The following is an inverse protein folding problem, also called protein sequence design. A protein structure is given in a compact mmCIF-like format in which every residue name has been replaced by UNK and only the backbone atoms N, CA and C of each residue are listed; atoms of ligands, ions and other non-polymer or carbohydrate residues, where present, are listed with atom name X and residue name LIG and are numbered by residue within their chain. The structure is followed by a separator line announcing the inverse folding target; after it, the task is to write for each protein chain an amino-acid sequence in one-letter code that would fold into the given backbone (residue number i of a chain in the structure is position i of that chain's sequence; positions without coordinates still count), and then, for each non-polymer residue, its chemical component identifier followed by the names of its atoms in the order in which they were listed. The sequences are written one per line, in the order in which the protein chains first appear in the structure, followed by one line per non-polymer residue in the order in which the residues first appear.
data_IF_039021908938
#
_entry.id   IF_039021908938
#
_cell.length_a   1.000
_cell.length_b   1.000
_cell.length_c   1.000
_cell.angle_alpha   90.00
_cell.angle_beta   90.00
_cell.angle_gamma   90.00
#
_symmetry.space_group_name_H-M   'P 1'
#
loop_
_entity.id
_entity.type
_entity.pdbx_description
1 polymer ?
#
# COMPACT_ATOMS: atom_id res chain seq x y z
N UNK A 1 14.49 10.29 9.91
CA UNK A 1 12.98 10.13 9.56
C UNK A 1 12.16 11.25 10.08
N UNK A 2 12.43 12.30 9.21
CA UNK A 2 11.07 13.57 10.20
C UNK A 2 10.12 13.08 9.49
N UNK A 3 9.32 13.08 10.16
CA UNK A 3 7.75 12.57 10.47
C UNK A 3 7.20 13.89 10.21
N UNK A 4 6.62 14.78 8.99
CA UNK A 4 6.26 15.42 8.79
C UNK A 4 4.82 15.44 9.02
N UNK A 5 4.14 15.98 10.28
CA UNK A 5 3.24 15.61 11.23
C UNK A 5 1.70 16.24 10.10
N UNK A 6 0.90 15.17 9.44
CA UNK A 6 -0.43 15.47 8.82
C UNK A 6 -0.87 17.24 9.04
N UNK A 7 -0.77 17.75 10.38
CA UNK A 7 -1.71 18.84 10.32
C UNK A 7 -0.89 20.19 9.66
N UNK A 8 0.54 19.79 9.61
CA UNK A 8 1.24 21.09 8.93
C UNK A 8 0.72 21.23 7.22
N UNK A 9 0.67 20.41 6.87
CA UNK A 9 0.25 20.14 4.65
C UNK A 9 -1.22 20.39 5.01
N UNK A 10 -2.00 20.00 5.79
CA UNK A 10 -3.63 20.37 5.65
C UNK A 10 -3.67 22.23 6.17
N UNK A 11 -2.78 22.75 7.29
CA UNK A 11 -2.24 24.30 7.61
C UNK A 11 -1.92 24.86 6.41
N UNK A 12 -0.84 24.41 5.30
CA UNK A 12 -0.75 25.16 3.89
C UNK A 12 -1.72 25.43 3.09
N UNK A 13 -2.31 24.19 3.03
CA UNK A 13 -3.47 23.70 2.12
C UNK A 13 -4.68 24.69 2.28
N UNK A 14 -4.73 24.76 4.18
CA UNK A 14 -6.17 25.91 3.80
C UNK A 14 -5.24 27.35 4.35
N UNK A 15 -4.28 27.61 4.15
CA UNK A 15 -3.61 29.10 3.94
C UNK A 15 -3.95 29.35 2.62
N UNK A 16 -3.52 28.52 1.96
CA UNK A 16 -3.40 28.55 0.39
C UNK A 16 -4.48 28.96 -0.21
N UNK A 17 -5.98 27.88 -0.02
CA UNK A 17 -7.33 27.94 -0.17
C UNK A 17 -8.00 29.09 0.07
N UNK A 18 -7.55 29.81 1.59
CA UNK A 18 -8.05 30.86 1.96
C UNK A 18 -7.71 32.16 1.33
N UNK A 19 -6.08 32.49 1.08
CA UNK A 19 -5.06 33.44 0.57
C UNK A 19 -6.56 33.08 -1.10
N UNK A 20 -6.02 32.24 -2.04
CA UNK A 20 -7.02 32.13 -3.09
C UNK A 20 -8.42 32.89 -3.30
N UNK A 21 -9.13 32.03 -2.50
CA UNK A 21 -10.57 32.51 -2.40
C UNK A 21 -10.37 34.01 -1.05
N UNK A 22 -10.00 34.63 -0.78
CA UNK A 22 -10.06 35.82 -0.51
C UNK A 22 -9.46 36.77 -1.20
N UNK A 23 -8.68 36.55 -2.42
CA UNK A 23 -8.83 37.15 -3.53
C UNK A 23 -9.05 37.06 -4.59
N UNK A 24 -10.32 36.06 -4.66
CA UNK A 24 -11.19 36.18 -5.68
C UNK A 24 -12.75 36.72 -5.26
N UNK A 25 -13.00 36.78 -3.32
CA UNK A 25 -14.09 37.17 -2.50
C UNK A 25 -14.17 38.64 -2.42
N UNK A 26 -13.10 39.05 -3.10
CA UNK A 26 -12.68 40.70 -2.68
C UNK A 26 -13.70 41.56 -3.58
N UNK A 27 -14.96 40.83 -4.49
CA UNK A 27 -15.84 41.74 -5.01
C UNK A 27 -17.59 41.01 -4.66
N UNK A 28 -18.19 40.80 -3.88
CA UNK A 28 -19.61 40.41 -3.26
C UNK A 28 -19.63 40.53 -1.48
N UNK A 29 -19.84 41.33 -0.81
CA UNK A 29 -20.29 41.55 0.14
C UNK A 29 -21.45 41.00 0.77
N UNK A 30 -22.18 41.00 -0.46
CA UNK A 30 -23.17 40.19 -0.10
C UNK A 30 -23.73 38.36 0.00
N UNK A 31 -22.72 37.81 -0.62
CA UNK A 31 -22.47 36.68 -0.77
C UNK A 31 -21.86 35.98 0.67
N UNK A 32 -21.08 36.77 1.68
CA UNK A 32 -20.38 36.35 2.57
C UNK A 32 -21.83 36.24 3.88
N UNK A 33 -22.51 36.88 3.68
CA UNK A 33 -23.74 37.31 4.52
C UNK A 33 -24.74 35.33 4.54
N UNK A 34 -24.96 35.17 3.45
CA UNK A 34 -25.85 34.24 2.98
C UNK A 34 -25.27 33.08 3.19
N UNK A 35 -23.68 32.74 3.10
CA UNK A 35 -22.92 31.82 3.64
C UNK A 35 -22.74 31.35 4.88
N UNK A 36 -22.65 32.69 5.82
CA UNK A 36 -22.66 32.65 6.95
C UNK A 36 -23.86 32.06 7.94
N UNK A 37 -24.79 32.15 7.60
CA UNK A 37 -26.44 31.78 7.52
C UNK A 37 -26.63 30.09 7.64
N UNK A 38 -25.80 29.65 5.98
CA UNK A 38 -26.14 28.70 5.72
C UNK A 38 -25.01 27.52 6.78
N UNK A 39 -24.17 28.34 7.30
CA UNK A 39 -23.14 27.47 8.05
C UNK A 39 -23.18 27.01 9.25
N UNK A 40 -24.09 28.64 10.07
CA UNK A 40 -24.56 27.81 11.22
C UNK A 40 -25.73 27.15 11.52
N UNK A 41 -26.63 27.17 10.37
CA UNK A 41 -27.65 26.14 10.92
C UNK A 41 -27.21 24.70 10.09
N UNK A 42 -26.12 24.11 9.97
CA UNK A 42 -25.20 22.92 9.66
C UNK A 42 -24.58 22.83 11.27
N UNK A 43 -23.75 24.02 11.53
CA UNK A 43 -23.05 23.88 13.03
C UNK A 43 -24.47 23.51 14.07
N UNK A 44 -25.69 24.08 14.14
CA UNK A 44 -26.60 23.70 14.80
C UNK A 44 -27.33 22.46 14.65
N UNK A 45 -27.31 21.81 13.45
CA UNK A 45 -27.77 20.63 13.08
C UNK A 45 -26.95 19.02 13.39
N UNK A 46 -25.16 19.89 13.44
CA UNK A 46 -24.38 19.01 13.96
C UNK A 46 -24.29 18.65 15.53
N UNK A 47 -24.65 19.86 16.15
CA UNK A 47 -24.83 19.86 17.62
C UNK A 47 -25.90 18.86 18.11
N UNK A 48 -27.08 19.57 17.39
CA UNK A 48 -28.49 18.16 17.48
C UNK A 48 -28.32 16.77 17.56
N UNK A 49 -27.57 16.60 16.64
CA UNK A 49 -27.24 15.03 16.44
C UNK A 49 -25.73 14.41 16.98
N UNK A 50 -25.27 15.57 18.30
CA UNK A 50 -24.32 14.57 19.11
C UNK A 50 -25.21 14.69 20.75
N UNK A 51 -26.44 15.27 20.47
CA UNK A 51 -27.13 15.54 22.01
C UNK A 51 -28.18 14.37 21.63
N UNK A 52 -28.30 13.77 20.73
CA UNK A 52 -29.55 12.54 20.86
C UNK A 52 -28.53 11.55 21.77
N UNK A 53 -29.22 10.86 22.51
CA UNK A 53 -28.52 9.93 22.98
C UNK A 53 -28.87 8.81 21.95
N UNK A 54 -27.73 7.59 21.56
CA UNK A 54 -28.10 7.29 20.59
C UNK A 54 -28.71 6.07 21.51
N UNK A 55 -29.80 4.80 20.82
CA UNK A 55 -30.08 3.97 21.32
C UNK A 55 -28.78 2.94 21.41
N UNK A 56 -27.92 2.95 22.46
CA UNK A 56 -27.31 2.03 23.01
C UNK A 56 -27.91 1.11 23.48
N UNK A 57 -28.57 -0.32 22.95
CA UNK A 57 -28.92 -0.78 23.65
C UNK A 57 -27.90 -1.55 24.76
N UNK A 58 -28.73 -1.86 25.71
CA UNK A 58 -27.48 -2.34 26.79
C UNK A 58 -27.76 -3.79 26.85
N UNK A 59 -26.44 -4.15 25.79
CA UNK A 59 -26.05 -5.02 26.45
C UNK A 59 -24.12 -4.97 27.00
N UNK A 60 -24.64 -4.78 28.26
CA UNK A 60 -23.18 -5.71 29.46
C UNK A 60 -22.61 -6.70 28.58
N UNK A 61 -21.77 -6.09 27.23
CA UNK A 61 -21.08 -7.70 26.66
C UNK A 61 -19.64 -6.82 25.89
N UNK A 62 -18.55 -7.71 26.91
CA UNK A 62 -17.45 -7.33 26.33
C UNK A 62 -17.03 -7.24 24.56
N UNK A 63 -17.12 -6.33 23.94
CA UNK A 63 -17.73 -6.35 22.50
C UNK A 63 -16.00 -6.08 22.17
N UNK A 64 -15.27 -7.65 21.77
CA UNK A 64 -14.34 -8.03 21.20
C UNK A 64 -14.58 -7.65 19.85
N UNK A 65 -13.12 -7.34 18.97
CA UNK A 65 -13.27 -6.74 17.77
C UNK A 65 -13.62 -8.39 17.30
N UNK A 66 -15.02 -8.48 16.53
CA UNK A 66 -14.92 -9.90 15.60
C UNK A 66 -13.97 -10.56 14.79
N UNK A 67 -12.47 -10.66 15.07
CA UNK A 67 -11.61 -11.18 14.04
C UNK A 67 -12.17 -11.77 13.56
N UNK A 68 -11.37 -12.42 11.71
CA UNK A 68 -11.89 -13.45 10.66
C UNK A 68 -10.57 -14.70 11.43
N UNK A 69 -11.48 -15.41 11.06
CA UNK A 69 -10.73 -16.93 11.65
C UNK A 69 -9.12 -16.90 10.47
N UNK A 70 -8.36 -17.71 11.35
CA UNK A 70 -6.92 -17.42 11.09
C UNK A 70 -6.09 -15.94 11.02
N UNK A 71 -6.61 -15.06 12.19
CA UNK A 71 -6.05 -13.62 12.08
C UNK A 71 -6.31 -13.28 13.79
N UNK A 72 -5.00 -12.50 13.98
CA UNK A 72 -4.99 -12.43 15.62
C UNK A 72 -4.38 -10.81 15.59
N UNK A 73 -4.93 -10.12 16.78
CA UNK A 73 -4.04 -9.03 17.25
C UNK A 73 -3.21 -9.00 18.25
N UNK A 74 -2.09 -8.91 18.21
CA UNK A 74 -1.28 -8.73 19.88
C UNK A 74 -1.53 -7.76 20.73
N UNK A 75 -2.43 -8.06 22.17
CA UNK A 75 -2.49 -7.21 23.01
C UNK A 75 -1.85 -6.10 23.55
N UNK A 76 -0.40 -6.49 23.45
CA UNK A 76 0.61 -5.42 23.70
C UNK A 76 0.87 -4.57 22.67
N UNK A 77 0.83 -4.16 21.22
CA UNK A 77 1.89 -4.24 20.33
C UNK A 77 0.58 -3.08 19.60
N UNK A 78 -0.81 -3.82 19.52
CA UNK A 78 -1.84 -3.75 18.59
C UNK A 78 -1.63 -4.14 17.05
N UNK A 79 -0.93 -4.73 16.99
CA UNK A 79 -0.22 -5.48 15.48
C UNK A 79 -0.84 -6.52 15.41
N UNK A 80 -1.28 -6.62 13.44
CA UNK A 80 -2.19 -7.16 13.15
C UNK A 80 -1.08 -8.58 12.43
N UNK A 81 -1.69 -9.31 12.76
CA UNK A 81 -1.16 -11.16 12.16
C UNK A 81 -2.42 -11.73 11.67
N UNK A 82 -1.69 -11.91 9.97
CA UNK A 82 -2.64 -12.87 9.26
C UNK A 82 -2.04 -14.18 8.79
N UNK A 83 -2.59 -15.19 9.35
CA UNK A 83 -2.07 -16.66 8.69
C UNK A 83 -2.51 -17.36 8.10
N UNK A 84 -4.05 -16.59 7.16
CA UNK A 84 -4.62 -17.25 6.19
C UNK A 84 -4.22 -18.14 4.87
N UNK A 85 -2.79 -17.28 4.72
CA UNK A 85 -1.89 -17.37 3.58
C UNK A 85 -1.23 -18.75 3.53
N UNK A 86 -1.17 -19.21 5.02
CA UNK A 86 -0.85 -20.54 5.22
C UNK A 86 -1.49 -21.80 5.57
N UNK A 87 -2.96 -20.97 5.07
CA UNK A 87 -4.09 -22.42 4.67
C UNK A 87 -3.67 -23.34 3.90
N UNK A 88 -4.28 -23.99 3.57
CA UNK A 88 -4.69 -24.90 2.28
C UNK A 88 -4.59 -24.91 1.16
N UNK A 89 -5.48 -23.88 0.97
CA UNK A 89 -5.19 -22.81 -0.23
C UNK A 89 -4.88 -21.82 -0.78
N UNK A 90 -3.58 -21.97 0.34
CA UNK A 90 -2.68 -20.71 -0.50
C UNK A 90 -3.06 -19.16 -0.96
N UNK A 91 -1.77 -18.76 -1.18
CA UNK A 91 -2.39 -17.58 -2.27
C UNK A 91 -2.03 -17.80 -3.81
N UNK A 92 -1.69 -19.64 -3.86
CA UNK A 92 -1.42 -19.78 -5.74
C UNK A 92 -2.30 -21.16 -5.79
N UNK A 93 -3.40 -20.89 -4.77
CA UNK A 93 -4.83 -22.13 -4.72
C UNK A 93 -4.29 -23.38 -5.03
N UNK A 94 -2.92 -23.60 -4.98
CA UNK A 94 -2.35 -24.94 -4.49
C UNK A 94 -2.65 -25.71 -3.68
N UNK A 95 -3.11 -26.83 -3.40
CA UNK A 95 -3.30 -27.54 -1.72
C UNK A 95 -1.81 -27.22 -1.36
N UNK A 96 -1.48 -26.99 0.23
CA UNK A 96 -0.55 -26.58 0.70
C UNK A 96 -0.58 -27.76 1.77
N UNK A 97 0.58 -28.38 2.41
CA UNK A 97 0.69 -29.31 3.13
C UNK A 97 2.11 -29.08 3.77
N UNK A 98 1.75 -28.52 5.17
CA UNK A 98 3.44 -28.63 5.44
C UNK A 98 4.06 -29.83 6.35
N UNK A 99 5.37 -29.96 5.87
CA UNK A 99 5.83 -31.39 6.31
C UNK A 99 7.05 -31.29 7.09
N UNK A 100 6.99 -31.61 8.49
CA UNK A 100 8.40 -31.66 9.56
C UNK A 100 8.71 -32.38 9.43
N UNK A 101 10.25 -32.90 9.50
CA UNK A 101 10.68 -34.40 10.06
C UNK A 101 11.20 -34.38 11.47
N UNK A 102 10.69 -35.58 12.34
CA UNK A 102 10.97 -35.60 13.58
C UNK A 102 11.82 -36.57 13.85
N UNK A 103 13.07 -36.33 13.43
CA UNK A 103 14.76 -36.92 13.34
C UNK A 103 14.68 -37.75 14.30
N UNK A 104 14.27 -36.99 15.59
CA UNK A 104 14.79 -37.97 16.86
C UNK A 104 13.64 -38.87 17.82
N UNK A 105 12.14 -38.59 16.79
CA UNK A 105 10.97 -38.88 17.22
C UNK A 105 10.61 -40.47 15.87
N UNK A 106 11.37 -40.65 14.99
CA UNK A 106 11.84 -41.52 13.97
C UNK A 106 10.50 -41.41 13.07
N UNK A 107 9.54 -40.35 13.27
CA UNK A 107 8.56 -40.16 12.53
C UNK A 107 8.38 -38.76 11.12
N UNK A 108 7.69 -38.74 10.09
CA UNK A 108 7.72 -37.15 9.42
C UNK A 108 5.86 -37.01 10.00
N UNK A 109 5.62 -35.89 10.21
CA UNK A 109 4.33 -35.11 10.05
C UNK A 109 4.26 -34.15 8.94
N UNK A 110 2.69 -34.01 8.74
CA UNK A 110 2.21 -33.61 8.29
C UNK A 110 1.11 -32.56 8.69
N UNK A 111 1.47 -31.51 8.86
CA UNK A 111 0.61 -30.18 9.27
C UNK A 111 -0.19 -29.48 8.43
N UNK A 112 -1.46 -28.67 9.08
CA UNK A 112 -1.85 -27.83 8.26
C UNK A 112 -1.64 -26.94 9.06
N UNK A 113 -2.15 -25.57 8.47
CA UNK A 113 -2.34 -24.21 9.21
C UNK A 113 -3.46 -23.53 9.55
N UNK A 114 -4.43 -23.27 10.13
CA UNK A 114 -5.62 -23.20 9.73
C UNK A 114 -6.78 -23.68 9.45
N UNK A 115 -6.09 -25.21 8.25
CA UNK A 115 -6.64 -25.70 7.96
C UNK A 115 -6.18 -27.50 7.69
N UNK A 116 -7.43 -28.38 7.07
CA UNK A 116 -7.01 -29.55 7.38
C UNK A 116 -5.40 -29.49 6.15
N UNK A 117 -4.48 -30.51 6.76
CA UNK A 117 -3.12 -31.35 5.58
C UNK A 117 -4.11 -32.11 4.56
N UNK A 118 -5.54 -32.70 4.68
CA UNK A 118 -5.93 -33.85 4.29
C UNK A 118 -6.22 -33.77 2.56
N UNK A 119 -5.84 -33.97 1.62
CA UNK A 119 -6.46 -33.78 0.24
C UNK A 119 -7.78 -34.05 -0.05
N UNK A 120 -8.38 -35.15 -0.08
CA UNK A 120 -9.28 -36.19 0.38
C UNK A 120 -9.95 -36.68 1.15
N UNK A 121 -10.37 -36.27 2.67
CA UNK A 121 -10.47 -36.93 3.69
C UNK A 121 -11.91 -38.05 3.62
N UNK A 122 -12.77 -37.91 2.92
CA UNK A 122 -13.68 -39.22 2.52
C UNK A 122 -12.72 -40.70 1.81
N UNK A 123 -11.71 -40.19 0.83
CA UNK A 123 -11.24 -41.54 0.72
C UNK A 123 -10.30 -42.29 1.05
N UNK A 124 -10.00 -41.96 2.45
CA UNK A 124 -8.99 -42.38 3.54
C UNK A 124 -9.59 -43.63 3.78
N UNK A 125 -8.63 -44.98 4.37
CA UNK A 125 -8.67 -45.93 4.84
C UNK A 125 -9.36 -46.35 6.08
N UNK A 126 -10.42 -46.92 7.05
CA UNK A 126 -10.92 -47.48 7.96
C UNK A 126 -10.17 -47.05 9.75
N UNK A 127 -8.55 -47.78 8.42
CA UNK A 127 -7.51 -47.81 9.46
C UNK A 127 -7.05 -46.43 9.71
N UNK A 128 -6.97 -45.52 9.02
CA UNK A 128 -6.37 -44.09 9.24
C UNK A 128 -7.46 -43.31 10.30
N UNK A 129 -7.07 -42.57 11.25
CA UNK A 129 -7.73 -41.86 11.84
C UNK A 129 -8.58 -42.37 13.05
N UNK A 130 -8.02 -43.72 13.60
CA UNK A 130 -8.97 -44.65 14.93
C UNK A 130 -9.71 -43.40 15.53
N UNK A 131 -10.56 -43.50 16.18
CA UNK A 131 -11.23 -43.22 17.21
C UNK A 131 -11.32 -41.26 17.20
N UNK A 132 -11.72 -40.60 15.48
CA UNK A 132 -12.12 -39.46 15.24
C UNK A 132 -12.83 -39.45 14.86
N UNK A 133 -14.23 -38.59 15.10
CA UNK A 133 -15.77 -38.12 14.27
C UNK A 133 -15.41 -38.05 12.84
N UNK A 134 -14.89 -36.67 12.96
CA UNK A 134 -14.61 -35.78 11.44
C UNK A 134 -13.18 -35.78 10.97
N UNK A 135 -13.06 -36.75 10.26
CA UNK A 135 -11.62 -36.67 9.27
C UNK A 135 -11.34 -35.36 8.42
N UNK A 136 -12.84 -34.62 8.35
CA UNK A 136 -12.27 -33.40 7.30
C UNK A 136 -11.46 -32.17 8.28
N UNK A 137 -11.63 -32.07 9.96
CA UNK A 137 -11.18 -31.39 10.97
C UNK A 137 -9.74 -31.80 11.55
N UNK A 138 -8.94 -32.75 11.07
CA UNK A 138 -7.66 -33.35 11.78
C UNK A 138 -6.84 -32.32 10.76
N UNK A 139 -5.91 -31.52 11.59
CA UNK A 139 -5.39 -30.26 11.39
C UNK A 139 -3.40 -30.61 11.32
N UNK A 140 -3.47 -31.80 11.86
CA UNK A 140 -2.32 -32.68 11.74
C UNK A 140 -2.27 -34.33 11.47
N UNK A 141 -1.43 -34.93 11.08
CA UNK A 141 -1.17 -36.28 11.42
C UNK A 141 0.32 -37.07 11.17
N UNK A 142 0.74 -38.07 11.80
CA UNK A 142 2.35 -38.82 11.65
C UNK A 142 1.36 -39.84 10.92
N UNK A 143 2.56 -40.66 9.93
CA UNK A 143 2.32 -41.98 9.94
C UNK A 143 2.74 -43.10 11.06
N UNK A 144 1.98 -44.34 11.16
CA UNK A 144 2.65 -44.98 12.37
C UNK A 144 3.54 -46.23 11.41
N UNK A 145 4.08 -47.13 12.29
CA UNK A 145 5.40 -48.13 11.73
C UNK A 145 4.29 -48.99 10.78
N UNK A 146 2.90 -49.22 11.09
CA UNK A 146 1.70 -50.14 10.66
C UNK A 146 1.45 -49.41 9.19
N UNK A 147 1.84 -48.26 8.83
CA UNK A 147 1.58 -47.50 7.64
C UNK A 147 0.19 -46.99 8.04
N UNK A 148 -0.65 -46.99 9.06
CA UNK A 148 -1.87 -46.04 9.66
C UNK A 148 -1.40 -44.57 9.89
N UNK A 149 -2.26 -43.35 9.28
CA UNK A 149 -2.30 -42.34 10.00
C UNK A 149 -2.83 -42.44 11.28
N UNK A 150 -2.55 -41.24 12.10
CA UNK A 150 -2.70 -41.00 13.86
C UNK A 150 -2.72 -39.38 13.40
N UNK A 151 -3.53 -39.07 14.45
CA UNK A 151 -4.19 -37.74 14.72
C UNK A 151 -3.71 -37.25 15.22
N UNK A 152 -2.89 -35.89 15.30
CA UNK A 152 -2.15 -35.04 16.56
C UNK A 152 -2.96 -34.07 17.30
N UNK A 153 -3.96 -33.86 16.08
CA UNK A 153 -4.90 -32.45 16.78
C UNK A 153 -5.81 -32.18 15.47
N UNK A 154 -6.77 -31.74 15.92
CA UNK A 154 -8.00 -31.24 14.91
C UNK A 154 -7.74 -29.38 14.32
N UNK A 155 -7.96 -29.22 13.73
CA UNK A 155 -7.60 -28.00 13.67
C UNK A 155 -8.82 -26.90 14.28
N UNK A 156 -7.71 -25.50 14.44
CA UNK A 156 -7.99 -24.28 15.09
C UNK A 156 -8.18 -23.36 14.36
N UNK A 157 -9.13 -21.87 13.91
CA UNK A 157 -8.67 -21.60 13.27
C UNK A 157 -8.55 -19.90 14.20
N UNK A 158 -8.45 -20.07 15.73
CA UNK A 158 -7.95 -18.99 16.48
C UNK A 158 -6.20 -18.99 17.04
N UNK A 159 -6.11 -18.47 16.32
CA UNK A 159 -4.04 -18.27 16.96
C UNK A 159 -4.13 -17.27 18.39
N UNK A 160 -3.41 -17.23 19.20
CA UNK A 160 -3.32 -16.61 20.22
C UNK A 160 -2.24 -16.34 20.84
N UNK A 161 -1.81 -14.91 21.27
CA UNK A 161 -0.48 -14.82 22.41
C UNK A 161 -0.58 -15.29 23.07
N UNK A 162 0.72 -16.21 23.77
CA UNK A 162 1.01 -16.29 25.02
C UNK A 162 2.59 -15.92 24.93
N UNK A 163 1.84 -14.29 26.09
CA UNK A 163 3.49 -14.12 26.11
C UNK A 163 4.00 -12.94 25.09
N UNK A 164 4.88 -13.39 24.51
CA UNK A 164 5.52 -12.78 22.63
C UNK A 164 5.17 -13.90 22.15
N UNK A 165 4.83 -14.60 21.78
CA UNK A 165 5.00 -15.61 20.93
C UNK A 165 3.21 -15.63 20.57
N UNK A 166 3.47 -15.92 19.33
CA UNK A 166 2.37 -16.71 18.39
C UNK A 166 1.91 -17.71 18.15
N UNK A 167 1.08 -18.56 18.72
CA UNK A 167 1.07 -19.51 18.63
C UNK A 167 -1.04 -20.23 18.64
N UNK A 168 -0.66 -21.58 17.59
CA UNK A 168 -1.97 -21.99 17.42
C UNK A 168 -1.95 -23.37 18.46
N UNK A 169 -2.71 -23.80 18.43
CA UNK A 169 -2.97 -24.94 19.55
C UNK A 169 -4.33 -25.83 18.79
N UNK A 170 -3.99 -27.26 18.56
CA UNK A 170 -4.95 -28.31 18.42
C UNK A 170 -4.95 -29.32 19.03
N UNK A 171 -5.98 -29.18 19.69
CA UNK A 171 -6.48 -30.33 20.56
C UNK A 171 -7.08 -31.80 19.87
N UNK A 172 -8.16 -32.19 20.60
CA UNK A 172 -8.81 -33.24 20.29
C UNK A 172 -8.33 -34.78 19.30
N UNK A 173 -6.49 -34.98 19.40
CA UNK A 173 -6.19 -35.82 18.30
C UNK A 173 -6.53 -37.16 18.49
N UNK A 174 -5.78 -37.93 17.73
CA UNK A 174 -6.14 -39.61 18.19
C UNK A 174 -5.23 -40.16 19.55
N UNK A 175 -5.78 -41.02 20.79
CA UNK A 175 -5.70 -41.95 21.77
C UNK A 175 -4.28 -41.25 22.38
N UNK A 176 -3.72 -41.32 23.02
CA UNK A 176 -2.41 -41.45 23.71
C UNK A 176 -1.93 -42.76 23.70
N UNK A 177 -0.98 -43.62 23.59
CA UNK A 177 -0.69 -44.94 23.46
C UNK A 177 0.09 -45.07 25.12
N UNK A 178 -0.21 -46.10 25.99
CA UNK A 178 0.52 -46.46 27.32
C UNK A 178 0.28 -45.95 28.24
N UNK A 179 -1.18 -45.27 28.67
CA UNK A 179 -2.08 -45.05 29.83
C UNK A 179 -2.75 -46.04 30.07
N UNK A 180 -2.58 -46.98 30.76
CA UNK A 180 -3.68 -47.82 31.62
C UNK A 180 -4.62 -47.55 32.28
N UNK A 181 -4.85 -46.20 32.61
CA UNK A 181 -6.35 -45.46 33.44
C UNK A 181 -6.65 -44.61 32.91
N UNK A 182 -7.85 -45.35 32.05
CA UNK A 182 -9.06 -44.75 32.08
C UNK A 182 -9.90 -43.06 32.08
N UNK A 183 -8.77 -42.71 31.25
CA UNK A 183 -9.09 -40.63 30.50
C UNK A 183 -8.30 -40.89 29.88
N UNK A 184 -8.66 -41.65 28.81
CA UNK A 184 -7.48 -41.96 27.28
C UNK A 184 -7.12 -40.42 26.91
N UNK A 185 -6.11 -40.15 27.30
CA UNK A 185 -6.15 -38.47 26.94
C UNK A 185 -5.74 -38.64 25.41
N UNK A 186 -6.23 -37.48 24.85
CA UNK A 186 -5.94 -37.06 23.76
C UNK A 186 -4.91 -36.47 22.96
N UNK A 187 -4.00 -36.59 21.83
CA UNK A 187 -3.20 -36.05 21.38
C UNK A 187 -3.31 -34.73 20.47
N UNK A 188 -2.32 -33.93 21.35
CA UNK A 188 -2.30 -32.44 21.09
C UNK A 188 -0.95 -31.52 20.66
N UNK A 189 -1.16 -30.13 19.69
CA UNK A 189 -0.55 -30.24 18.78
C UNK A 189 -0.11 -28.22 19.00
N UNK A 190 1.16 -28.03 19.79
CA UNK A 190 1.29 -26.76 20.11
C UNK A 190 2.18 -26.11 18.37
N UNK A 191 2.25 -25.22 17.80
CA UNK A 191 2.39 -24.58 16.43
C UNK A 191 2.85 -23.18 17.02
N UNK A 192 4.09 -22.96 17.29
CA UNK A 192 4.95 -21.66 17.66
C UNK A 192 5.44 -20.96 16.01
N UNK A 193 4.49 -19.59 16.16
CA UNK A 193 5.37 -18.86 14.52
C UNK A 193 6.23 -17.89 15.20
N UNK A 194 7.35 -18.18 14.53
CA UNK A 194 8.10 -17.02 14.39
C UNK A 194 8.22 -16.35 13.38
N UNK A 195 8.39 -14.78 13.39
CA UNK A 195 8.60 -14.27 11.84
C UNK A 195 9.94 -14.22 11.73
N UNK A 196 10.40 -15.00 10.06
CA UNK A 196 11.50 -15.02 9.61
C UNK A 196 10.99 -13.65 8.04
N UNK A 197 11.96 -13.17 7.79
CA UNK A 197 11.97 -12.67 6.38
C UNK A 197 12.52 -12.47 5.38
N UNK A 198 13.75 -13.46 5.85
CA UNK A 198 14.88 -13.94 4.80
C UNK A 198 14.09 -15.12 3.87
N UNK A 199 13.19 -15.83 4.20
CA UNK A 199 12.51 -16.61 4.02
C UNK A 199 11.38 -16.93 2.68
N UNK A 200 12.08 -17.01 1.79
CA UNK A 200 11.21 -16.86 0.13
C UNK A 200 9.92 -17.28 0.02
N UNK A 201 9.13 -16.53 0.64
CA UNK A 201 7.94 -17.48 0.42
C UNK A 201 7.17 -18.61 1.09
N UNK A 202 7.75 -19.41 0.84
CA UNK A 202 7.31 -20.61 1.69
C UNK A 202 7.75 -20.71 3.40
N UNK A 203 6.74 -20.68 4.24
CA UNK A 203 7.16 -21.11 5.26
C UNK A 203 7.61 -22.32 5.54
N UNK A 204 8.85 -22.69 6.69
CA UNK A 204 9.07 -24.02 7.19
C UNK A 204 8.89 -24.50 8.35
N UNK A 205 8.17 -25.68 8.64
CA UNK A 205 7.79 -25.82 9.66
C UNK A 205 9.08 -27.33 10.62
N UNK A 206 9.59 -26.93 11.40
CA UNK A 206 10.55 -27.48 12.05
C UNK A 206 10.31 -28.33 13.63
N UNK A 207 10.57 -29.44 13.73
CA UNK A 207 9.43 -30.15 15.16
C UNK A 207 10.50 -30.02 16.38
N UNK A 208 10.26 -29.79 17.66
CA UNK A 208 10.91 -29.12 18.86
C UNK A 208 10.82 -30.03 19.15
N UNK A 209 9.78 -30.96 19.40
CA UNK A 209 10.19 -32.57 20.64
C UNK A 209 8.38 -32.65 21.05
N UNK A 210 8.68 -33.50 21.39
CA UNK A 210 6.86 -34.07 22.57
C UNK A 210 7.45 -34.73 23.01
N UNK A 211 6.20 -34.39 24.72
CA UNK A 211 6.24 -34.83 26.02
C UNK A 211 5.20 -36.22 25.96
N UNK A 212 5.56 -37.66 26.55
CA UNK A 212 5.04 -38.53 26.85
C UNK A 212 4.11 -39.01 25.05
N UNK A 213 4.99 -38.41 24.04
CA UNK A 213 4.25 -39.28 22.89
C UNK A 213 2.79 -38.36 22.57
N UNK A 214 2.05 -37.40 23.35
CA UNK A 214 0.92 -36.94 23.69
C UNK A 214 0.82 -35.75 23.32
N UNK A 215 1.52 -34.89 23.80
CA UNK A 215 1.90 -33.54 23.13
C UNK A 215 3.30 -32.99 22.15
N UNK A 216 2.50 -32.54 21.15
CA UNK A 216 3.76 -32.08 20.15
C UNK A 216 4.23 -30.60 20.26
N UNK A 217 5.10 -30.24 19.81
CA UNK A 217 5.43 -28.89 19.63
C UNK A 217 6.25 -28.60 18.18
N UNK A 218 6.01 -27.96 17.67
CA UNK A 218 6.63 -27.77 16.29
C UNK A 218 6.83 -25.58 16.51
N UNK A 219 7.51 -25.38 15.65
CA UNK A 219 7.98 -24.33 15.33
C UNK A 219 7.86 -24.10 13.54
N UNK A 220 6.99 -22.58 13.57
CA UNK A 220 6.93 -22.29 11.87
C UNK A 220 7.78 -20.62 12.17
N UNK A 221 8.71 -20.73 10.85
CA UNK A 221 8.99 -19.84 10.76
C UNK A 221 8.19 -19.02 9.49
N UNK A 222 7.60 -18.22 9.52
CA UNK A 222 7.44 -17.40 8.34
C UNK A 222 7.39 -15.95 8.41
N UNK A 223 7.49 -15.73 6.89
CA UNK A 223 7.04 -14.12 6.87
C UNK A 223 5.64 -13.61 7.62
N UNK A 224 4.69 -14.12 7.52
CA UNK A 224 3.16 -14.06 7.85
C UNK A 224 2.92 -13.18 9.01
N UNK A 225 4.05 -14.24 10.12
CA UNK A 225 3.70 -13.83 11.20
C UNK A 225 4.91 -12.77 11.90
N UNK A 226 5.50 -11.76 10.78
CA UNK A 226 5.65 -10.95 10.71
C UNK A 226 4.95 -9.90 11.24
N UNK A 227 5.14 -8.70 12.00
CA UNK A 227 3.38 -7.91 12.46
C UNK A 227 3.82 -6.75 11.04
N UNK A 228 2.26 -7.00 10.22
CA UNK A 228 1.63 -6.57 9.05
C UNK A 228 1.18 -5.02 9.61
N UNK A 229 2.18 -4.34 9.15
CA UNK A 229 1.42 -3.06 9.09
C UNK A 229 -0.15 -2.67 8.58
N UNK A 230 -1.31 -2.18 8.82
CA UNK A 230 -2.36 -2.12 8.36
C UNK A 230 -2.20 -1.48 6.84
N UNK A 231 -3.16 -2.49 6.42
CA UNK A 231 -2.78 -2.21 4.89
C UNK A 231 -2.70 -0.90 4.25
N UNK A 232 -1.67 0.01 4.28
CA UNK A 232 -1.77 1.38 4.02
C UNK A 232 -2.24 1.70 2.52
N UNK A 233 -3.71 2.38 2.37
CA UNK A 233 -4.30 2.22 0.94
C UNK A 233 -3.49 3.48 0.32
N UNK A 234 -2.81 2.60 -0.68
CA UNK A 234 -2.28 2.92 -1.82
C UNK A 234 -2.83 4.00 -2.64
N UNK A 235 -4.21 4.02 -2.14
CA UNK A 235 -4.75 5.22 -2.65
C UNK A 235 -4.45 6.86 -2.31
N UNK A 236 -3.86 6.83 -1.11
CA UNK A 236 -3.14 7.53 -0.84
C UNK A 236 -1.94 8.59 -1.88
N UNK A 237 -1.50 7.55 -2.48
CA UNK A 237 -0.37 8.09 -3.68
C UNK A 237 -1.32 8.37 -5.04
N UNK A 238 -2.09 7.54 -4.98
CA UNK A 238 -2.90 8.61 -6.23
C UNK A 238 -3.29 9.95 -6.04
N UNK A 239 -4.04 10.09 -4.71
CA UNK A 239 -4.56 11.31 -4.71
C UNK A 239 -3.57 12.16 -4.42
N UNK A 240 -1.93 12.27 -4.03
CA UNK A 240 -1.41 13.26 -3.99
C UNK A 240 -0.72 13.26 -5.58
N UNK A 241 -0.44 12.41 -6.53
CA UNK A 241 -0.38 12.71 -8.12
C UNK A 241 -1.54 13.44 -8.63
N UNK A 242 -2.95 12.78 -9.06
CA UNK A 242 -3.64 13.82 -9.14
C UNK A 242 -3.81 15.16 -8.53
N UNK A 243 -3.47 15.52 -7.38
CA UNK A 243 -3.45 16.99 -6.95
C UNK A 243 -2.32 17.99 -7.61
N UNK A 244 -1.04 17.46 -7.49
CA UNK A 244 -0.24 18.31 -8.47
C UNK A 244 -0.14 18.29 -9.99
N UNK A 245 -1.05 17.38 -10.50
CA UNK A 245 -1.22 17.52 -11.77
C UNK A 245 -2.47 18.77 -11.91
N UNK A 246 -3.17 18.85 -11.16
CA UNK A 246 -4.62 19.93 -11.22
C UNK A 246 -3.92 21.40 -10.79
N UNK A 247 -2.80 21.39 -10.03
CA UNK A 247 -2.32 22.35 -9.41
C UNK A 247 -1.43 23.10 -10.71
N UNK A 248 -0.60 21.98 -11.55
CA UNK A 248 0.18 22.23 -12.72
C UNK A 248 -0.63 23.11 -13.80
N UNK A 249 -1.70 22.27 -14.15
CA UNK A 249 -2.48 22.69 -15.09
C UNK A 249 -3.24 24.35 -14.53
N UNK A 250 -3.46 24.27 -13.03
CA UNK A 250 -4.34 25.78 -12.95
C UNK A 250 -3.16 27.18 -13.14
N UNK A 251 -1.62 26.36 -12.96
CA UNK A 251 -0.30 27.34 -13.16
C UNK A 251 -0.29 27.90 -14.44
N UNK A 252 -0.17 26.82 -15.67
CA UNK A 252 -0.04 26.87 -16.58
C UNK A 252 -1.60 27.64 -17.67
N UNK A 253 -2.87 27.44 -17.31
CA UNK A 253 -3.61 28.09 -17.69
C UNK A 253 -3.92 29.72 -17.02
N UNK A 254 -3.84 29.61 -15.85
CA UNK A 254 -3.82 31.19 -15.09
C UNK A 254 -2.41 31.61 -15.51
N UNK A 255 -1.32 31.48 -15.59
CA UNK A 255 -0.16 32.35 -16.55
C UNK A 255 -0.57 32.59 -18.05
N UNK A 256 -1.46 31.98 -18.79
CA UNK A 256 -1.27 32.09 -20.40
C UNK A 256 -2.65 33.43 -19.72
N UNK A 257 -3.60 33.49 -19.26
CA UNK A 257 -5.02 34.06 -18.69
C UNK A 257 -4.20 35.78 -18.07
N UNK A 258 -3.69 35.58 -17.54
CA UNK A 258 -2.33 36.87 -16.85
C UNK A 258 -1.77 37.38 -17.70
N UNK A 259 -1.06 36.68 -18.55
CA UNK A 259 -0.19 36.92 -19.86
C UNK A 259 -0.94 37.97 -21.08
N UNK A 260 -2.08 37.07 -21.39
CA UNK A 260 -3.19 38.09 -22.80
C UNK A 260 -4.18 38.92 -22.14
N UNK A 261 -3.71 38.93 -20.53
CA UNK A 261 -4.39 40.26 -19.96
C UNK A 261 -3.68 41.17 -20.27
N UNK A 262 -2.37 41.26 -19.48
CA UNK A 262 -1.62 42.35 -19.84
C UNK A 262 -1.08 42.83 -20.97
N UNK A 263 -0.78 41.91 -22.05
CA UNK A 263 -0.62 42.22 -23.72
C UNK A 263 -1.92 43.06 -23.98
N UNK A 264 -3.31 43.03 -23.63
CA UNK A 264 -3.96 43.52 -24.29
C UNK A 264 -4.12 44.93 -23.54
N UNK A 265 -3.81 44.92 -22.32
CA UNK A 265 -3.69 46.00 -21.69
C UNK A 265 -2.33 47.15 -21.92
N UNK A 266 -1.51 46.51 -22.50
CA UNK A 266 -0.52 47.51 -23.52
C UNK A 266 -1.01 48.36 -24.46
N UNK A 267 -1.91 47.60 -25.52
CA UNK A 267 -2.23 48.30 -26.69
C UNK A 267 -3.44 49.34 -26.64
N UNK A 268 -4.29 49.12 -25.38
CA UNK A 268 -4.92 50.35 -24.91
C UNK A 268 -4.46 52.00 -25.15
N UNK A 269 -2.55 51.70 -24.68
CA UNK A 269 -1.79 52.72 -24.22
C UNK A 269 -1.63 53.10 -25.52
N UNK A 270 -1.18 52.79 -26.57
CA UNK A 270 -0.88 52.94 -27.99
C UNK A 270 -1.98 53.42 -28.86
N UNK A 271 -3.31 53.34 -28.49
CA UNK A 271 -3.75 54.21 -29.69
C UNK A 271 -4.41 55.53 -29.28
N UNK A 272 -3.89 56.34 -27.99
CA UNK A 272 -4.82 58.01 -27.81
C UNK A 272 -3.49 58.62 -28.34
N UNK A 273 -2.57 58.46 -29.18
CA UNK A 273 -1.68 59.17 -29.98
C UNK A 273 -1.86 59.50 -31.42
N UNK A 274 -3.16 59.34 -32.08
CA UNK A 274 -3.32 59.22 -33.32
C UNK A 274 -4.82 60.34 -33.54
N UNK A 275 -5.17 60.82 -32.95
CA UNK A 275 -5.96 62.24 -33.01
C UNK A 275 -5.48 63.40 -32.59
N UNK A 276 -5.17 64.38 -33.14
CA UNK A 276 -5.14 65.81 -32.92
C UNK A 276 -3.63 66.27 -33.39
N UNK A 277 -3.58 66.27 -34.79
CA UNK A 277 -2.90 67.48 -35.85
C UNK A 277 -3.84 67.22 -37.09
N UNK A 278 -4.79 68.13 -37.67
CA UNK A 278 -4.52 69.17 -37.56
C UNK A 278 -4.99 69.03 -39.54
N UNK A 279 -6.46 69.28 -39.42
CA UNK A 279 -6.32 70.12 -41.15
C UNK A 279 -6.02 71.28 -41.78
N UNK A 280 -5.45 71.23 -43.04
CA UNK A 280 -5.05 72.48 -43.42
C UNK A 280 -3.28 73.08 -44.02
N UNK A 281 -3.52 72.46 -45.26
CA UNK A 281 -3.07 72.92 -46.77
C UNK A 281 -2.86 72.15 -47.78
N UNK A 282 -4.16 72.25 -48.74
CA UNK A 282 -3.73 72.30 -49.93
C UNK A 282 -3.17 73.41 -50.67
N UNK A 283 -2.89 72.99 -51.91
CA UNK A 283 -2.28 73.59 -52.75
C UNK A 283 -0.70 74.84 -52.75
N UNK A 284 0.24 73.93 -53.48
CA UNK A 284 1.56 74.24 -54.15
C UNK A 284 2.58 73.25 -54.13
N UNK A 285 2.61 72.46 -55.60
CA UNK A 285 2.99 72.78 -56.49
C UNK A 285 4.48 73.30 -56.25
N UNK A 286 5.78 72.71 -57.16
CA UNK A 286 6.75 72.48 -57.51
C UNK A 286 7.75 72.95 -56.78
N UNK A 287 9.21 72.34 -57.34
CA UNK A 287 10.83 72.48 -56.84
C UNK A 287 11.17 71.28 -55.98
N UNK A 288 11.77 70.52 -56.80
CA UNK A 288 12.81 69.90 -57.36
C UNK A 288 14.30 69.98 -56.52
N UNK A 289 15.18 69.07 -56.37
CA UNK A 289 16.41 68.76 -56.42
C UNK A 289 16.62 68.54 -54.45
N UNK A 290 17.07 67.53 -54.04
CA UNK A 290 17.79 66.81 -54.95
C UNK A 290 18.55 65.82 -54.27
N UNK A 291 19.64 64.64 -55.17
CA UNK A 291 20.44 63.51 -53.80
C UNK A 291 19.69 62.17 -53.09
N UNK A 292 20.40 61.29 -53.31
CA UNK A 292 21.06 60.57 -54.41
C UNK A 292 21.27 59.25 -53.92
N UNK A 293 21.29 57.95 -55.31
CA UNK A 293 21.96 57.39 -55.73
C UNK A 293 22.17 56.03 -54.97
N UNK A 294 22.48 55.29 -56.68
CA UNK A 294 22.43 53.41 -56.16
C UNK A 294 23.67 53.47 -55.91
N UNK A 295 23.57 52.01 -55.38
CA UNK A 295 25.06 50.89 -55.45
C UNK A 295 24.91 49.76 -54.53
N UNK A 296 24.73 48.96 -54.44
CA UNK A 296 25.26 47.60 -54.05
C UNK A 296 27.04 47.53 -53.96
N UNK A 297 26.92 46.69 -52.59
CA UNK A 297 27.88 45.60 -52.20
C UNK A 297 28.88 46.13 -50.35
N UNK A 298 28.61 44.73 -50.88
CA UNK A 298 29.13 43.30 -49.75
C UNK A 298 30.50 44.79 -48.71
N UNK A 299 30.78 44.20 -47.38
CA UNK A 299 32.45 43.30 -46.93
C UNK A 299 32.74 43.25 -45.42
N UNK A 300 32.88 42.33 -44.67
CA UNK A 300 33.24 42.35 -43.58
C UNK A 300 34.66 42.63 -43.07
N UNK A 301 35.32 43.72 -42.26
CA UNK A 301 36.23 42.98 -41.00
C UNK A 301 35.45 43.51 -39.80
N UNK A 302 35.44 42.41 -38.80
CA UNK A 302 36.59 41.69 -38.23
C UNK A 302 37.63 42.39 -36.96
N UNK A 303 37.33 41.71 -35.61
CA UNK A 303 38.43 41.88 -34.49
C UNK A 303 37.55 41.60 -33.36
N UNK A 304 37.50 40.91 -32.31
CA UNK A 304 38.32 39.47 -32.18
C UNK A 304 38.25 39.17 -30.77
N UNK A 305 37.95 38.09 -30.28
CA UNK A 305 38.52 37.20 -29.09
C UNK A 305 37.54 37.11 -27.87
N UNK A 306 36.87 36.13 -27.27
CA UNK A 306 37.43 34.75 -27.53
C UNK A 306 36.91 33.99 -25.57
N UNK A 307 36.30 33.08 -26.11
CA UNK A 307 35.96 31.65 -24.91
C UNK A 307 35.11 30.73 -25.47
N UNK A 308 35.24 29.90 -25.86
CA UNK A 308 34.50 28.45 -26.37
C UNK A 308 34.46 27.54 -25.21
N UNK A 309 33.21 27.10 -24.90
CA UNK A 309 33.11 25.71 -24.26
C UNK A 309 32.15 24.65 -25.01
N UNK A 310 32.92 24.37 -25.84
CA UNK A 310 32.04 22.76 -26.59
C UNK A 310 32.23 21.67 -25.80
N UNK A 311 30.96 21.08 -25.84
CA UNK A 311 30.78 19.75 -25.50
C UNK A 311 30.19 18.91 -26.38
N UNK A 312 30.05 18.73 -27.17
CA UNK A 312 30.01 17.71 -28.29
C UNK A 312 30.12 16.42 -27.65
N UNK A 313 29.43 15.50 -27.18
CA UNK A 313 29.44 14.18 -26.47
C UNK A 313 28.06 13.71 -26.33
N UNK A 314 27.31 13.04 -27.50
CA UNK A 314 25.74 12.00 -27.01
C UNK A 314 25.35 10.90 -28.46
N UNK A 315 26.66 11.01 -29.29
CA UNK A 315 26.89 9.60 -30.14
C UNK A 315 27.65 8.72 -30.18
N UNK A 316 28.45 8.83 -28.98
CA UNK A 316 29.52 7.27 -28.44
C UNK A 316 28.78 6.62 -27.26
N UNK A 317 27.78 7.10 -26.91
CA UNK A 317 27.40 6.28 -25.58
C UNK A 317 26.68 4.61 -26.20
N UNK A 318 26.20 4.96 -27.51
CA UNK A 318 25.06 3.66 -28.62
C UNK A 318 26.42 2.71 -28.83
N UNK A 319 27.41 2.91 -28.89
CA UNK A 319 28.26 1.22 -29.42
C UNK A 319 28.78 1.02 -28.28
N UNK A 320 28.85 1.01 -26.80
CA UNK A 320 29.54 0.12 -25.84
C UNK A 320 28.48 -0.56 -25.38
N UNK A 321 26.99 -0.29 -25.39
CA UNK A 321 25.92 -1.19 -25.29
C UNK A 321 26.11 -2.93 -25.91
N UNK A 322 26.36 -2.52 -27.31
CA UNK A 322 25.92 -3.61 -28.12
C UNK A 322 26.92 -4.86 -27.87
N UNK A 323 28.22 -4.68 -27.46
CA UNK A 323 29.08 -5.34 -27.01
C UNK A 323 29.44 -6.20 -25.75
N UNK A 324 28.66 -6.35 -24.78
CA UNK A 324 28.57 -7.38 -23.61
C UNK A 324 27.32 -8.29 -23.41
N UNK A 325 26.91 -8.30 -24.71
CA UNK A 325 25.64 -9.40 -24.71
C UNK A 325 26.20 -10.74 -25.34
N UNK A 326 27.76 -10.70 -25.52
CA UNK A 326 27.90 -12.06 -26.46
C UNK A 326 28.89 -12.80 -25.91
N UNK A 327 29.43 -12.79 -24.29
CA UNK A 327 30.46 -13.36 -23.69
C UNK A 327 29.67 -14.34 -22.33
N UNK A 328 28.82 -14.57 -22.37
CA UNK A 328 28.65 -15.31 -21.45
C UNK A 328 27.64 -16.65 -21.72
N UNK A 329 27.71 -16.94 -22.86
CA UNK A 329 27.30 -18.47 -23.34
C UNK A 329 28.66 -19.58 -24.15
N UNK A 330 28.96 -20.05 -23.49
CA UNK A 330 29.95 -20.80 -23.57
C UNK A 330 31.22 -20.47 -22.23
N UNK A 331 30.27 -20.98 -20.98
CA UNK A 331 32.30 -22.29 -20.17
C UNK A 331 30.82 -22.65 -19.24
#
# INVERSE_FOLDING_TARGET
MISLRKPTIFLFFACTVLVFFGILSSRNEKLTTEIREEANHLLQQWETLESLPGHLNNQNDTEGIQLEPCTVINPLTNQFFDLRSLGALGNEGLFQAWNARGYDYGKNFSLGICSTPLKQPQNLPQSDFVGIGNRSEVGGYYTDDSGNKRSIGQVSTSPKFRGRKLVLEYTDGSFCEGLEDEKSLRKSTILSFACDREIMSRASVSYVGSINDCSYFFEVRTIHACATAAKKDDMAIIWIFLFICLCALAVFFGGGAVYSLFRNHQSRLASTQRRRHSFSNGVKSFVQTGFEYNQYNDNVPESGAYFDADNRDSNELLELLDSQADKNIND
#
